data_IF_294080713493
#
_entry.id   IF_294080713493
#
_cell.length_a   1.000
_cell.length_b   1.000
_cell.length_c   1.000
_cell.angle_alpha   90.00
_cell.angle_beta   90.00
_cell.angle_gamma   90.00
#
_symmetry.space_group_name_H-M   'P 1'
#
loop_
_entity.id
_entity.type
_entity.pdbx_description
1 polymer ?
#
# COMPACT_ATOMS: atom_id res chain seq x y z
N UNK A 1 -4.50 12.02 16.38
CA UNK A 1 -3.79 11.51 15.41
C UNK A 1 -4.11 11.24 14.29
N UNK A 2 -3.59 11.17 13.10
CA UNK A 2 -4.42 10.62 11.70
C UNK A 2 -4.77 9.08 11.91
N UNK A 3 -4.43 8.53 12.72
CA UNK A 3 -5.58 7.03 13.09
C UNK A 3 -6.62 7.06 13.84
N UNK A 4 -6.32 7.98 15.49
CA UNK A 4 -8.12 8.26 15.82
C UNK A 4 -9.12 9.21 14.69
N UNK A 5 -8.80 9.38 13.76
CA UNK A 5 -9.65 10.07 12.89
C UNK A 5 -10.29 9.28 11.65
N UNK A 6 -9.26 8.00 11.55
CA UNK A 6 -9.90 7.07 10.59
C UNK A 6 -10.67 6.03 11.61
N UNK A 7 -10.39 5.56 12.92
CA UNK A 7 -10.91 5.19 13.22
C UNK A 7 -10.74 3.42 12.71
N UNK A 8 -11.56 2.21 12.37
CA UNK A 8 -11.34 0.83 11.60
C UNK A 8 -10.80 1.38 10.34
N UNK A 9 -10.89 2.27 9.72
CA UNK A 9 -10.21 2.50 8.62
C UNK A 9 -8.98 2.97 8.22
N UNK A 10 -8.20 3.12 9.33
CA UNK A 10 -7.09 3.61 9.83
C UNK A 10 -6.19 2.02 9.39
N UNK A 11 -6.50 1.13 9.34
CA UNK A 11 -5.99 -0.63 9.34
C UNK A 11 -5.76 -0.47 7.45
N UNK A 12 -6.97 0.45 6.49
CA UNK A 12 -6.47 0.07 5.37
C UNK A 12 -5.13 1.17 4.67
N UNK A 13 -4.46 1.69 5.91
CA UNK A 13 -3.42 3.04 5.22
C UNK A 13 -2.11 2.05 5.79
N UNK A 14 -1.24 2.07 5.34
CA UNK A 14 0.19 1.83 5.67
C UNK A 14 0.86 2.73 5.33
N UNK A 15 2.15 3.21 6.51
CA UNK A 15 3.15 4.16 6.31
C UNK A 15 3.85 3.10 5.38
N UNK A 16 4.49 4.14 4.69
CA UNK A 16 5.78 3.59 3.43
C UNK A 16 6.89 4.67 3.56
N UNK A 17 7.64 3.97 4.35
CA UNK A 17 9.24 5.21 4.66
C UNK A 17 8.23 6.16 5.18
N UNK A 18 9.15 7.81 5.15
CA UNK A 18 8.93 8.49 6.47
C UNK A 18 7.83 9.80 5.61
N UNK A 19 7.30 9.88 4.28
CA UNK A 19 6.55 10.76 3.87
C UNK A 19 5.28 10.00 3.42
N UNK A 20 5.44 9.05 3.13
CA UNK A 20 4.10 8.49 2.46
C UNK A 20 2.99 7.82 3.57
N UNK A 21 2.15 7.74 3.28
CA UNK A 21 0.51 7.18 3.85
C UNK A 21 -0.26 6.10 2.27
N UNK A 22 -0.28 5.17 2.27
CA UNK A 22 -0.69 4.80 1.37
C UNK A 22 -1.73 3.77 1.39
N UNK A 23 -3.03 4.05 0.96
CA UNK A 23 -4.55 2.90 1.35
C UNK A 23 -3.88 1.50 0.46
N UNK A 24 -3.63 0.48 1.26
CA UNK A 24 -3.45 -0.96 0.47
C UNK A 24 -4.28 -1.22 -0.31
N UNK A 25 -5.77 -0.84 -0.27
CA UNK A 25 -6.78 -1.51 -1.30
C UNK A 25 -6.68 -0.94 -2.71
N UNK A 26 -6.22 -0.36 -2.63
CA UNK A 26 -5.58 0.68 -4.37
C UNK A 26 -4.02 0.13 -4.85
N UNK A 27 -3.38 -0.38 -4.23
CA UNK A 27 -2.68 -0.74 -4.77
C UNK A 27 -2.15 -1.74 -5.63
N UNK A 28 -1.62 -1.47 -6.78
CA UNK A 28 -2.00 -2.56 -8.07
C UNK A 28 -0.80 -2.68 -8.77
N UNK A 29 0.28 -2.20 -8.32
CA UNK A 29 1.30 -2.87 -8.57
C UNK A 29 2.59 -2.03 -7.88
N UNK A 30 3.58 -2.85 -7.37
CA UNK A 30 4.67 -2.39 -6.49
C UNK A 30 5.86 -2.86 -7.62
N UNK A 31 6.89 -1.82 -7.77
CA UNK A 31 7.84 -2.05 -8.57
C UNK A 31 9.50 -1.61 -7.95
N UNK A 32 10.09 -2.65 -7.51
CA UNK A 32 11.27 -2.23 -6.70
C UNK A 32 12.48 -1.72 -7.58
N UNK A 33 12.12 -2.23 -8.92
CA UNK A 33 13.71 -2.01 -9.73
C UNK A 33 13.45 -0.17 -10.58
N UNK A 34 12.26 0.16 -10.71
CA UNK A 34 11.97 1.47 -10.69
C UNK A 34 11.69 2.83 -9.53
N UNK A 35 11.34 1.67 -8.14
CA UNK A 35 11.14 2.30 -7.10
C UNK A 35 10.10 2.62 -7.02
N UNK A 36 8.87 2.57 -7.42
CA UNK A 36 7.34 2.88 -7.95
C UNK A 36 6.34 2.25 -7.24
N UNK A 37 5.26 3.10 -7.22
CA UNK A 37 4.18 2.29 -6.66
C UNK A 37 2.80 2.90 -7.38
N UNK A 38 2.19 1.53 -7.44
CA UNK A 38 1.46 2.14 -8.61
C UNK A 38 -0.05 1.89 -7.78
N UNK A 39 -0.86 2.46 -7.70
CA UNK A 39 -2.59 2.75 -7.10
C UNK A 39 -3.49 2.87 -8.27
N UNK A 40 -4.43 2.23 -8.34
CA UNK A 40 -5.23 2.43 -9.28
C UNK A 40 -6.64 1.78 -8.81
N UNK A 41 -7.45 2.63 -9.12
CA UNK A 41 -9.23 2.12 -9.16
C UNK A 41 -9.93 2.06 -10.37
N UNK A 42 -10.43 0.86 -10.63
CA UNK A 42 -11.08 0.47 -11.84
C UNK A 42 -12.51 1.78 -12.19
N UNK A 43 -13.10 1.53 -11.20
CA UNK A 43 -14.21 2.18 -11.02
C UNK A 43 -14.11 3.41 -11.80
N UNK A 44 -13.30 4.27 -10.67
CA UNK A 44 -12.98 5.96 -11.46
C UNK A 44 -11.99 5.71 -12.49
N UNK A 45 -11.49 4.70 -12.81
CA UNK A 45 -10.41 4.42 -14.40
C UNK A 45 -9.38 5.58 -14.06
N UNK A 46 -8.77 5.59 -12.50
CA UNK A 46 -7.67 6.01 -12.47
C UNK A 46 -6.82 5.78 -11.80
N UNK A 47 -5.65 6.05 -11.93
CA UNK A 47 -4.41 5.35 -11.86
C UNK A 47 -3.06 6.43 -11.17
N UNK A 48 -2.42 6.60 -9.97
CA UNK A 48 -1.67 7.18 -9.59
C UNK A 48 -0.10 6.50 -9.42
N UNK A 49 1.27 6.78 -10.10
CA UNK A 49 2.47 5.83 -9.67
C UNK A 49 2.91 7.21 -8.76
N UNK A 50 3.71 6.98 -7.70
CA UNK A 50 4.39 7.50 -6.64
C UNK A 50 5.42 6.68 -6.33
N UNK A 51 6.69 7.55 -6.40
CA UNK A 51 8.26 7.31 -6.15
C UNK A 51 8.33 7.27 -4.83
N UNK A 52 9.30 6.23 -4.52
CA UNK A 52 9.69 5.78 -2.82
C UNK A 52 10.80 5.57 -3.08
N UNK A 53 11.55 5.71 -2.08
CA UNK A 53 12.86 5.16 -1.55
C UNK A 53 12.85 3.35 -1.77
N UNK A 54 14.05 2.98 -2.09
CA UNK A 54 14.31 1.33 -2.54
C UNK A 54 13.67 0.74 -1.29
N UNK A 55 14.01 0.96 -0.49
CA UNK A 55 13.52 0.15 0.78
C UNK A 55 11.98 -0.03 1.30
N UNK A 56 11.75 1.75 1.45
CA UNK A 56 10.48 1.49 1.60
C UNK A 56 9.34 0.95 0.63
N UNK A 57 9.98 0.72 -1.27
CA UNK A 57 8.73 -0.22 -1.79
C UNK A 57 8.74 -1.76 -1.30
N UNK A 58 10.47 -1.96 -0.85
CA UNK A 58 10.54 -3.29 -0.69
C UNK A 58 9.73 -3.93 1.04
N UNK A 59 9.47 -2.89 2.03
CA UNK A 59 8.80 -3.16 3.12
C UNK A 59 7.33 -3.32 2.72
N UNK A 60 6.77 -2.17 1.58
CA UNK A 60 5.22 -2.31 1.41
C UNK A 60 5.41 -3.78 0.89
N UNK A 61 6.21 -4.22 -0.27
CA UNK A 61 5.61 -5.38 -0.64
C UNK A 61 6.11 -6.83 0.63
N UNK A 62 6.87 -6.51 1.11
CA UNK A 62 6.50 -7.55 2.31
C UNK A 62 5.18 -7.82 3.30
N UNK A 63 4.74 -6.21 3.32
CA UNK A 63 3.58 -6.39 4.45
C UNK A 63 2.43 -6.82 3.59
N UNK A 64 2.44 -6.14 2.27
CA UNK A 64 1.31 -6.63 1.07
C UNK A 64 1.22 -8.52 1.07
N UNK A 65 2.05 -9.17 1.08
CA UNK A 65 2.43 -10.33 0.87
C UNK A 65 2.37 -10.94 2.35
N UNK A 66 2.12 -10.49 3.32
CA UNK A 66 1.93 -10.99 4.23
C UNK A 66 0.37 -11.12 4.97
N UNK A 67 -0.49 -9.89 4.16
CA UNK A 67 -1.90 -9.75 4.01
C UNK A 67 -2.27 -10.43 3.41
N UNK A 68 -1.74 -10.87 2.23
CA UNK A 68 -2.47 -11.70 1.45
C UNK A 68 -2.07 -13.60 2.12
N UNK A 69 -1.30 -13.81 2.14
CA UNK A 69 -0.85 -14.89 2.75
C UNK A 69 -1.77 -15.10 4.04
N UNK A 70 -1.88 -14.06 4.90
CA UNK A 70 -3.02 -14.27 6.10
C UNK A 70 -4.54 -14.35 5.28
N UNK A 71 -4.75 -14.20 4.62
CA UNK A 71 -6.38 -13.85 3.98
C UNK A 71 -5.83 -15.54 3.37
N UNK A 72 -5.23 -16.51 2.63
CA UNK A 72 -5.25 -17.60 2.04
C UNK A 72 -5.40 -18.76 3.01
N UNK A 73 -4.66 -18.24 4.48
CA UNK A 73 -4.57 -19.51 5.66
C UNK A 73 -6.60 -19.74 6.33
N UNK A 74 -6.85 -18.29 6.17
CA UNK A 74 -8.32 -18.33 6.88
C UNK A 74 -9.97 -19.12 6.08
N UNK A 75 -9.38 -19.55 4.80
CA UNK A 75 -10.10 -20.07 4.04
C UNK A 75 -10.06 -21.75 4.02
#
# INVERSE_FOLDING_TARGET
MLESQLGLEAERFIRVGKSLIINRDFVFMIDIQRKEITLADSELRCKVTVGASKDAVKSLKDIMERYFNFKRKKI
#
